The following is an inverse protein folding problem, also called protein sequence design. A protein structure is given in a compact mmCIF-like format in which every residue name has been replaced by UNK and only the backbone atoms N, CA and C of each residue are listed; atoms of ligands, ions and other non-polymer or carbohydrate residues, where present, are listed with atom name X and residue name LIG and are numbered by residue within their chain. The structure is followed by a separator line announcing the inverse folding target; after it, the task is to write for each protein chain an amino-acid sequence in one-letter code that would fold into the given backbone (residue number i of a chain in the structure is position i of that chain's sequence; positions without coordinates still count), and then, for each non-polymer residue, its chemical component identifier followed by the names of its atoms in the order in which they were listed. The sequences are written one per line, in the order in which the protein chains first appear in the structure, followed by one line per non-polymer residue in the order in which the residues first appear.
data_IF_370841132630
#
_entry.id   IF_370841132630
#
_cell.length_a   1.000
_cell.length_b   1.000
_cell.length_c   1.000
_cell.angle_alpha   90.00
_cell.angle_beta   90.00
_cell.angle_gamma   90.00
#
_symmetry.space_group_name_H-M   'P 1'
#
loop_
_entity.id
_entity.type
_entity.pdbx_description
1 polymer ?
#
# COMPACT_ATOMS: atom_id res chain seq x y z
N UNK A 1 7.53 -21.53 -48.98
CA UNK A 1 8.38 -22.91 -48.47
C UNK A 1 7.95 -23.69 -47.30
N UNK A 2 6.40 -23.95 -46.85
CA UNK A 2 5.76 -24.85 -46.70
C UNK A 2 6.59 -26.05 -45.90
N UNK A 3 5.87 -25.96 -44.50
CA UNK A 3 5.48 -27.60 -44.29
C UNK A 3 4.49 -27.28 -42.33
N UNK A 4 3.91 -27.10 -42.30
CA UNK A 4 2.42 -27.94 -42.04
C UNK A 4 2.87 -29.40 -41.13
N UNK A 5 2.10 -29.04 -39.69
CA UNK A 5 1.01 -30.16 -39.03
C UNK A 5 2.03 -31.48 -38.14
N UNK A 6 1.71 -31.56 -37.70
CA UNK A 6 1.29 -32.94 -37.62
C UNK A 6 0.83 -32.77 -35.01
N UNK A 7 -0.99 -33.10 -35.49
CA UNK A 7 -1.32 -33.67 -34.25
C UNK A 7 -1.29 -34.36 -33.71
N UNK A 8 -1.04 -35.20 -32.35
CA UNK A 8 -1.54 -36.40 -31.53
C UNK A 8 -2.52 -36.41 -30.56
N UNK A 9 -3.48 -36.26 -30.56
CA UNK A 9 -4.32 -36.47 -29.53
C UNK A 9 -4.62 -38.14 -28.73
N UNK A 10 -4.22 -38.40 -27.68
CA UNK A 10 -4.25 -39.55 -26.85
C UNK A 10 -5.24 -39.80 -25.85
N UNK A 11 -6.97 -40.04 -26.22
CA UNK A 11 -7.86 -40.66 -25.44
C UNK A 11 -7.09 -41.64 -24.81
N UNK A 12 -7.66 -42.20 -23.60
CA UNK A 12 -7.49 -43.70 -22.77
C UNK A 12 -8.50 -43.14 -21.76
N UNK A 13 -10.21 -44.51 -22.50
CA UNK A 13 -11.23 -44.33 -21.70
C UNK A 13 -11.34 -45.24 -20.52
N UNK A 14 -12.24 -45.36 -19.22
CA UNK A 14 -12.92 -45.99 -18.89
C UNK A 14 -12.04 -47.57 -18.35
N UNK A 15 -12.67 -47.55 -17.30
CA UNK A 15 -13.32 -48.71 -16.64
C UNK A 15 -14.00 -48.83 -14.95
N UNK A 16 -15.48 -48.80 -15.16
CA UNK A 16 -16.17 -49.08 -13.81
C UNK A 16 -15.79 -50.74 -13.53
N UNK A 17 -15.56 -50.68 -12.26
CA UNK A 17 -15.80 -52.20 -11.39
C UNK A 17 -16.99 -51.59 -10.31
N UNK A 18 -18.30 -52.11 -10.32
CA UNK A 18 -19.34 -52.20 -8.98
C UNK A 18 -18.70 -53.80 -8.97
N UNK A 19 -19.11 -53.73 -7.37
CA UNK A 19 -19.44 -55.11 -6.67
C UNK A 19 -20.45 -54.43 -5.42
N UNK A 20 -21.13 -54.81 -5.07
CA UNK A 20 -22.08 -55.17 -4.10
C UNK A 20 -21.31 -56.60 -3.25
N UNK A 21 -21.67 -56.52 -2.00
CA UNK A 21 -22.13 -57.69 -0.98
C UNK A 21 -22.65 -57.41 0.28
N UNK A 22 -23.81 -57.80 0.09
CA UNK A 22 -25.13 -57.94 0.96
C UNK A 22 -24.38 -58.67 2.45
N UNK A 23 -25.02 -58.18 3.95
CA UNK A 23 -24.79 -59.17 4.99
C UNK A 23 -25.82 -58.49 5.43
N UNK A 24 -26.54 -59.15 6.21
CA UNK A 24 -27.81 -58.65 7.08
C UNK A 24 -27.27 -59.26 8.41
N UNK A 25 -28.14 -58.41 9.44
CA UNK A 25 -28.90 -58.76 10.85
C UNK A 25 -27.97 -58.63 11.94
N UNK A 26 -28.66 -57.86 12.89
CA UNK A 26 -29.52 -58.21 14.38
C UNK A 26 -29.70 -57.18 15.24
N UNK A 27 -30.47 -57.30 15.71
CA UNK A 27 -31.62 -56.14 16.28
C UNK A 27 -31.32 -55.86 18.16
N UNK A 28 -32.17 -54.82 18.52
CA UNK A 28 -32.62 -54.70 19.78
C UNK A 28 -31.32 -53.75 20.73
N UNK A 29 -32.06 -52.93 21.10
CA UNK A 29 -32.31 -52.31 22.52
C UNK A 29 -32.88 -50.79 22.15
N UNK A 30 -33.67 -50.29 22.07
CA UNK A 30 -34.06 -49.27 22.67
C UNK A 30 -34.40 -49.08 24.05
N UNK A 31 -33.57 -47.63 24.67
CA UNK A 31 -34.24 -47.24 26.17
C UNK A 31 -34.59 -45.86 25.63
N UNK A 32 -36.11 -45.65 25.81
CA UNK A 32 -36.40 -44.27 27.36
C UNK A 32 -36.09 -42.88 26.53
N UNK A 33 -37.28 -42.30 26.35
CA UNK A 33 -37.64 -41.15 26.11
C UNK A 33 -37.38 -40.11 27.36
N UNK A 34 -36.22 -39.25 27.14
CA UNK A 34 -36.64 -37.96 28.54
C UNK A 34 -36.60 -37.02 27.37
N UNK A 35 -37.14 -35.95 28.43
CA UNK A 35 -37.76 -34.94 27.69
C UNK A 35 -36.93 -33.40 27.01
N UNK A 36 -37.33 -32.91 26.08
CA UNK A 36 -36.45 -32.06 25.26
C UNK A 36 -36.69 -30.65 26.07
N UNK A 37 -35.86 -30.39 26.93
CA UNK A 37 -35.21 -28.52 27.09
C UNK A 37 -35.54 -28.34 26.17
N UNK A 38 -36.36 -26.68 25.97
CA UNK A 38 -36.12 -25.77 25.12
C UNK A 38 -35.65 -24.83 25.85
N UNK A 39 -34.13 -25.08 25.13
CA UNK A 39 -33.46 -23.65 25.18
C UNK A 39 -33.47 -23.17 23.98
N UNK A 40 -34.55 -21.88 24.45
CA UNK A 40 -34.88 -20.46 23.81
C UNK A 40 -32.98 -20.33 23.55
N UNK A 41 -32.51 -20.53 22.30
CA UNK A 41 -30.95 -19.34 22.33
C UNK A 41 -32.00 -18.14 21.75
N UNK A 42 -31.81 -17.25 22.43
CA UNK A 42 -31.65 -15.98 22.20
C UNK A 42 -30.74 -15.66 21.22
N UNK A 43 -30.79 -15.68 20.01
CA UNK A 43 -29.81 -14.83 19.12
C UNK A 43 -29.69 -13.46 20.01
N UNK A 44 -28.54 -12.75 20.14
CA UNK A 44 -28.09 -11.90 20.21
C UNK A 44 -27.59 -11.49 19.10
N UNK A 45 -28.13 -10.71 18.17
CA UNK A 45 -27.75 -10.06 17.33
C UNK A 45 -26.68 -8.95 17.98
N UNK A 46 -25.32 -9.21 17.58
CA UNK A 46 -24.11 -8.45 17.60
C UNK A 46 -24.42 -7.36 16.82
N UNK A 47 -24.92 -6.49 17.60
CA UNK A 47 -24.77 -4.96 16.43
C UNK A 47 -23.31 -4.66 16.52
N UNK A 48 -23.37 -4.36 15.40
CA UNK A 48 -21.86 -3.97 14.40
C UNK A 48 -21.41 -2.74 15.07
N UNK A 49 -20.57 -2.83 15.65
CA UNK A 49 -19.87 -1.16 16.31
C UNK A 49 -19.75 -0.23 15.47
N UNK A 50 -20.77 0.45 16.20
CA UNK A 50 -20.75 1.91 15.10
C UNK A 50 -19.14 2.15 15.07
N UNK A 51 -18.96 3.41 14.07
CA UNK A 51 -17.62 3.88 13.17
C UNK A 51 -17.07 4.52 14.97
N UNK A 52 -15.96 4.34 15.20
CA UNK A 52 -15.68 4.95 16.10
C UNK A 52 -14.95 6.42 15.20
N UNK A 53 -15.74 7.30 15.71
CA UNK A 53 -15.19 8.65 15.25
C UNK A 53 -13.75 9.04 15.47
N UNK A 54 -12.93 9.30 14.56
CA UNK A 54 -11.55 9.46 14.89
C UNK A 54 -11.60 10.99 15.54
N UNK A 55 -10.77 10.71 17.10
CA UNK A 55 -10.46 12.02 17.70
C UNK A 55 -9.50 12.36 16.73
N UNK A 56 -9.64 13.88 15.70
CA UNK A 56 -8.75 14.61 15.50
C UNK A 56 -8.95 16.07 16.23
N UNK A 57 -7.55 15.81 16.92
CA UNK A 57 -6.93 17.36 17.61
C UNK A 57 -6.07 18.08 16.45
N UNK A 58 -6.72 18.31 15.47
CA UNK A 58 -5.65 19.11 14.61
C UNK A 58 -6.78 20.32 13.86
N UNK A 59 -6.56 21.91 13.78
CA UNK A 59 -7.30 22.69 13.43
C UNK A 59 -8.11 22.71 11.84
N UNK A 60 -9.29 22.44 11.89
CA UNK A 60 -9.92 22.70 10.88
C UNK A 60 -9.27 23.45 9.51
N UNK A 61 -8.14 22.93 9.05
CA UNK A 61 -8.13 24.16 7.81
C UNK A 61 -9.42 23.34 6.63
N UNK A 62 -10.01 24.31 6.41
CA UNK A 62 -11.26 23.97 4.95
C UNK A 62 -10.42 23.23 3.49
N UNK A 63 -11.45 22.52 3.26
CA UNK A 63 -10.80 21.68 2.03
C UNK A 63 -9.63 22.47 1.09
N UNK A 64 -9.95 23.37 0.67
CA UNK A 64 -9.35 24.03 -0.39
C UNK A 64 -8.05 24.55 -0.11
N UNK A 65 -7.68 24.72 1.22
CA UNK A 65 -6.41 25.03 1.99
C UNK A 65 -5.62 23.88 2.41
N UNK A 66 -6.19 22.56 2.53
CA UNK A 66 -5.90 21.41 2.78
C UNK A 66 -4.99 21.13 1.39
N UNK A 67 -5.38 21.89 0.09
CA UNK A 67 -4.69 21.29 -0.59
C UNK A 67 -3.74 22.32 -1.57
N UNK A 68 -3.65 23.20 -1.50
CA UNK A 68 -3.50 24.76 -1.80
C UNK A 68 -1.66 25.19 -1.42
N UNK A 69 -1.70 24.64 0.52
CA UNK A 69 -0.65 25.61 1.11
C UNK A 69 0.51 24.41 0.55
N UNK A 70 1.18 25.20 0.21
CA UNK A 70 2.88 24.90 -0.41
C UNK A 70 3.20 25.17 1.30
N UNK A 71 4.07 24.20 1.94
CA UNK A 71 4.78 24.17 3.09
C UNK A 71 6.27 24.77 3.19
N UNK A 72 6.73 24.44 2.10
CA UNK A 72 8.41 25.02 1.63
C UNK A 72 8.20 25.65 0.43
N UNK A 73 7.56 27.02 0.03
CA UNK A 73 7.29 27.03 -1.31
C UNK A 73 8.95 27.71 -1.95
N UNK A 74 10.13 28.02 -0.87
CA UNK A 74 11.08 27.84 -1.72
C UNK A 74 11.95 27.04 -2.38
N UNK A 75 11.20 25.85 -2.30
CA UNK A 75 11.64 24.40 -2.59
C UNK A 75 11.14 23.49 -3.58
N UNK A 76 11.55 22.52 -4.03
CA UNK A 76 11.27 21.58 -4.24
C UNK A 76 10.19 21.10 -3.23
N UNK A 77 10.29 20.41 -2.14
CA UNK A 77 9.81 19.27 -1.21
C UNK A 77 8.58 20.19 -0.74
N UNK A 78 7.67 19.80 -0.25
CA UNK A 78 6.28 20.22 0.12
C UNK A 78 6.39 20.78 1.01
N UNK A 79 6.99 19.92 2.34
CA UNK A 79 7.95 19.65 3.12
C UNK A 79 8.92 19.32 3.79
N UNK A 80 10.11 20.81 4.59
CA UNK A 80 11.27 19.27 4.97
C UNK A 80 11.59 18.83 5.88
N UNK A 81 12.31 18.13 5.52
CA UNK A 81 12.68 16.71 6.45
C UNK A 81 12.60 17.19 8.07
N UNK A 82 12.14 16.39 8.61
CA UNK A 82 11.33 16.43 10.27
C UNK A 82 12.27 15.01 10.93
N UNK A 83 12.75 15.58 11.87
CA UNK A 83 13.19 14.28 12.42
C UNK A 83 12.20 13.28 13.44
N UNK A 84 11.78 11.86 12.93
CA UNK A 84 10.75 11.25 13.72
C UNK A 84 11.56 10.47 14.68
N UNK A 85 12.44 9.83 14.98
CA UNK A 85 13.21 9.03 16.29
C UNK A 85 15.10 10.04 15.73
N UNK A 86 15.90 9.31 16.82
CA UNK A 86 17.08 9.76 16.60
C UNK A 86 17.69 8.63 15.16
N UNK A 87 18.45 9.58 14.42
CA UNK A 87 18.84 9.09 13.17
C UNK A 87 17.57 8.68 11.98
N UNK A 88 16.62 9.00 12.42
CA UNK A 88 15.00 9.10 11.34
C UNK A 88 14.40 10.25 10.93
N UNK A 89 14.52 10.37 9.71
CA UNK A 89 13.86 11.50 9.29
C UNK A 89 13.03 11.22 8.13
N UNK A 90 12.28 12.36 7.77
CA UNK A 90 10.95 12.13 7.04
C UNK A 90 10.38 13.94 6.21
N UNK A 91 10.77 13.77 5.14
CA UNK A 91 9.81 14.78 4.68
C UNK A 91 8.64 14.32 3.93
N UNK A 92 7.87 15.48 4.87
CA UNK A 92 6.32 14.76 4.41
C UNK A 92 5.62 15.26 3.30
N UNK A 93 4.72 14.74 2.47
CA UNK A 93 4.20 14.82 1.31
C UNK A 93 3.00 15.72 1.47
N UNK A 94 2.03 16.42 0.45
CA UNK A 94 1.36 16.61 0.76
C UNK A 94 -0.03 15.34 0.38
N UNK A 95 -0.87 15.73 1.47
CA UNK A 95 -1.93 14.78 1.42
C UNK A 95 -2.61 14.68 0.25
N UNK A 96 -2.31 16.06 -0.60
CA UNK A 96 -3.42 16.10 -2.46
C UNK A 96 -2.46 15.08 -3.30
N UNK A 97 -3.57 14.70 -4.56
CA UNK A 97 -2.61 13.93 -5.47
C UNK A 97 -1.57 15.07 -6.14
N UNK A 98 -0.72 14.27 -6.94
CA UNK A 98 0.12 15.23 -7.41
C UNK A 98 -0.05 16.39 -8.57
N UNK A 99 0.66 17.67 -8.18
CA UNK A 99 0.19 18.66 -8.62
C UNK A 99 1.63 19.47 -9.00
N UNK A 100 1.30 20.89 -9.74
CA UNK A 100 2.18 21.81 -10.10
C UNK A 100 3.13 22.22 -8.91
N UNK A 101 1.91 22.28 -7.95
CA UNK A 101 1.67 23.37 -6.79
C UNK A 101 3.01 22.49 -5.38
N UNK A 102 2.56 21.22 -5.66
CA UNK A 102 3.44 20.19 -4.53
C UNK A 102 4.38 19.88 -5.33
N UNK A 103 4.83 20.13 -6.62
CA UNK A 103 6.33 19.66 -7.23
C UNK A 103 5.99 18.18 -7.75
N UNK A 104 4.61 17.76 -7.57
CA UNK A 104 4.15 16.16 -6.98
C UNK A 104 4.57 15.28 -6.07
N UNK A 105 5.57 15.88 -5.14
CA UNK A 105 5.99 15.93 -3.99
C UNK A 105 4.63 15.49 -3.01
N UNK A 106 4.18 14.27 -2.79
CA UNK A 106 2.89 13.78 -2.12
C UNK A 106 2.73 12.09 -1.54
N UNK A 107 4.00 12.11 -1.39
CA UNK A 107 4.21 10.61 -0.69
C UNK A 107 5.69 10.96 0.43
N UNK A 108 5.79 10.34 1.15
CA UNK A 108 6.75 10.66 2.32
C UNK A 108 8.32 10.20 1.91
N UNK A 109 9.13 10.97 1.73
CA UNK A 109 10.69 10.56 1.34
C UNK A 109 11.70 10.62 2.48
N UNK A 110 11.73 9.68 3.22
CA UNK A 110 12.50 9.12 4.40
C UNK A 110 14.16 9.42 4.11
N UNK A 111 14.56 9.16 4.95
CA UNK A 111 16.10 8.63 5.22
C UNK A 111 15.96 8.91 6.83
N UNK A 112 17.50 7.73 6.66
CA UNK A 112 17.73 7.36 7.99
C UNK A 112 19.51 6.98 8.02
N UNK A 113 20.08 8.02 8.40
CA UNK A 113 21.42 8.44 8.78
C UNK A 113 21.74 7.21 9.79
N UNK A 114 23.30 6.67 9.35
CA UNK A 114 24.02 6.18 9.67
C UNK A 114 25.61 6.30 10.35
N UNK A 115 26.42 5.56 10.58
CA UNK A 115 27.70 6.31 11.24
C UNK A 115 28.93 5.68 9.51
N UNK A 116 28.19 5.25 8.66
CA UNK A 116 28.55 4.68 7.83
C UNK A 116 28.35 5.40 6.35
N UNK A 117 26.88 5.33 6.12
CA UNK A 117 26.13 6.41 5.16
C UNK A 117 24.49 6.75 5.42
N UNK A 118 24.22 7.02 4.41
CA UNK A 118 22.28 7.43 4.61
C UNK A 118 21.59 6.51 3.80
N UNK A 119 20.69 5.51 4.35
CA UNK A 119 19.88 5.33 3.31
C UNK A 119 18.12 5.61 2.89
N UNK A 120 17.75 5.93 2.26
CA UNK A 120 17.01 6.90 1.27
C UNK A 120 15.98 6.04 0.76
N UNK A 121 14.50 6.24 1.32
CA UNK A 121 13.33 5.54 1.00
C UNK A 121 12.50 6.38 0.24
N UNK A 122 12.36 5.80 -1.05
CA UNK A 122 11.94 6.66 -2.35
C UNK A 122 12.92 7.97 -3.01
N UNK A 123 12.90 7.47 -3.82
CA UNK A 123 13.92 8.31 -4.55
C UNK A 123 13.12 9.85 -5.19
N UNK A 124 11.64 10.04 -4.72
CA UNK A 124 11.03 11.23 -5.59
C UNK A 124 10.38 11.16 -6.62
N UNK A 125 9.50 12.10 -6.98
CA UNK A 125 8.37 12.39 -8.63
C UNK A 125 9.22 13.00 -9.61
N UNK A 126 10.56 13.32 -9.23
CA UNK A 126 11.26 14.08 -10.36
C UNK A 126 13.24 13.53 -9.70
N UNK A 127 13.67 14.17 -10.58
CA UNK A 127 15.43 14.22 -10.19
C UNK A 127 15.36 15.77 -10.00
N UNK A 128 14.50 16.69 -9.89
CA UNK A 128 14.70 17.74 -8.80
C UNK A 128 14.36 17.83 -7.84
N UNK A 129 13.49 17.17 -7.72
CA UNK A 129 12.59 16.62 -6.19
C UNK A 129 13.76 15.92 -5.15
N UNK A 130 14.45 14.88 -5.71
CA UNK A 130 15.66 14.27 -5.57
C UNK A 130 16.63 15.16 -5.17
N UNK A 131 17.13 15.64 -5.85
CA UNK A 131 18.22 17.05 -5.59
C UNK A 131 17.88 17.68 -4.13
N UNK A 132 16.62 18.59 -4.50
CA UNK A 132 15.91 18.58 -3.52
C UNK A 132 16.48 18.10 -1.91
N UNK A 133 15.94 16.87 -1.75
CA UNK A 133 15.69 15.99 -0.78
C UNK A 133 16.85 15.81 -0.81
N UNK A 134 18.11 15.41 -1.00
CA UNK A 134 19.74 15.49 -0.84
C UNK A 134 20.32 16.78 -0.26
N UNK A 135 19.77 17.59 -0.66
CA UNK A 135 20.33 19.27 -0.38
C UNK A 135 19.79 19.50 0.72
N UNK A 136 19.00 19.16 1.66
CA UNK A 136 18.80 19.16 3.11
C UNK A 136 18.81 17.54 3.73
N UNK A 137 19.57 16.99 2.85
CA UNK A 137 20.00 15.37 3.66
C UNK A 137 21.31 15.91 4.03
N UNK A 138 22.15 16.75 2.83
CA UNK A 138 23.63 17.45 3.63
C UNK A 138 24.04 18.75 4.23
N UNK A 139 23.00 19.55 4.40
CA UNK A 139 22.48 20.54 5.92
C UNK A 139 22.66 19.20 7.17
N UNK A 140 22.13 18.18 7.07
CA UNK A 140 22.23 17.19 8.40
C UNK A 140 23.20 16.55 8.81
N UNK A 141 23.95 15.66 7.73
CA UNK A 141 25.39 15.36 7.47
C UNK A 141 26.21 15.10 6.44
N UNK A 142 27.48 14.91 6.69
CA UNK A 142 27.93 14.63 5.42
C UNK A 142 28.03 13.21 5.25
N UNK A 143 27.86 12.31 5.14
CA UNK A 143 27.62 10.84 5.30
C UNK A 143 27.02 10.90 3.79
N UNK A 144 27.79 9.74 3.05
CA UNK A 144 27.12 9.70 1.61
C UNK A 144 26.06 8.92 1.95
N UNK A 145 24.71 9.58 0.27
CA UNK A 145 23.87 8.30 0.19
C UNK A 145 24.10 7.22 -0.83
N UNK A 146 24.22 5.83 -0.13
CA UNK A 146 24.48 4.83 0.26
C UNK A 146 23.82 3.57 -0.58
N UNK A 147 22.38 3.70 -0.27
CA UNK A 147 21.27 3.59 -1.15
C UNK A 147 20.38 4.26 -0.79
N UNK A 148 18.90 3.75 -1.98
CA UNK A 148 18.04 4.43 -2.01
C UNK A 148 16.66 3.33 -2.14
N UNK A 149 16.01 2.67 -1.33
CA UNK A 149 15.20 1.74 -1.74
C UNK A 149 14.04 2.23 -2.23
N UNK A 150 13.09 1.61 -3.14
CA UNK A 150 11.51 2.34 -3.74
C UNK A 150 10.61 1.25 -3.25
N UNK A 151 9.88 1.83 -2.25
CA UNK A 151 8.87 1.11 -2.00
C UNK A 151 7.94 0.25 -2.99
N UNK A 152 7.90 0.99 -4.35
CA UNK A 152 6.91 0.21 -4.92
C UNK A 152 7.21 0.85 -6.63
N UNK A 153 6.54 0.27 -7.86
CA UNK A 153 7.06 0.76 -9.02
C UNK A 153 6.42 2.19 -9.07
N UNK A 154 5.52 3.25 -9.01
CA UNK A 154 4.84 4.18 -8.99
C UNK A 154 5.59 5.58 -8.82
N UNK A 155 5.07 6.61 -9.48
CA UNK A 155 6.04 7.73 -10.25
C UNK A 155 6.57 8.53 -9.07
N UNK A 156 5.89 8.40 -7.54
CA UNK A 156 5.89 9.33 -6.57
C UNK A 156 7.57 8.45 -5.87
N UNK A 157 7.13 7.24 -5.75
CA UNK A 157 8.83 6.26 -5.57
C UNK A 157 9.74 6.27 -6.27
N UNK A 158 9.92 6.10 -7.68
CA UNK A 158 10.85 5.79 -8.53
C UNK A 158 11.54 7.11 -9.55
N UNK A 159 10.82 8.06 -10.04
CA UNK A 159 11.09 9.00 -10.57
C UNK A 159 12.70 9.90 -10.82
N UNK A 160 12.86 9.83 -9.48
CA UNK A 160 13.96 10.72 -8.97
C UNK A 160 15.26 9.34 -9.21
N UNK A 161 15.36 8.29 -9.44
CA UNK A 161 16.23 7.47 -9.46
C UNK A 161 17.29 7.53 -10.40
N UNK A 162 17.47 7.78 -11.07
CA UNK A 162 17.95 8.84 -12.24
C UNK A 162 18.91 9.55 -11.81
N UNK A 163 18.84 10.66 -11.00
CA UNK A 163 19.38 11.60 -10.22
C UNK A 163 20.41 10.94 -8.92
N UNK A 164 19.65 9.65 -8.14
CA UNK A 164 20.14 9.42 -7.06
C UNK A 164 21.59 8.15 -7.46
N UNK A 165 21.39 7.63 -8.77
CA UNK A 165 22.30 6.80 -9.45
C UNK A 165 23.30 7.67 -9.66
N UNK A 166 22.92 9.11 -9.99
CA UNK A 166 24.19 9.84 -10.69
C UNK A 166 25.05 10.37 -9.71
N UNK A 167 24.70 10.38 -8.31
CA UNK A 167 25.30 10.48 -7.45
C UNK A 167 26.09 9.39 -6.58
N UNK A 168 25.98 8.19 -6.82
CA UNK A 168 26.38 7.20 -6.72
C UNK A 168 25.61 6.06 -5.74
N UNK A 169 24.73 6.45 -5.65
CA UNK A 169 23.90 5.58 -4.58
C UNK A 169 23.57 4.33 -5.38
N UNK A 170 23.48 3.05 -5.04
CA UNK A 170 22.15 2.21 -5.31
C UNK A 170 21.56 1.94 -4.57
N UNK A 171 20.02 2.13 -5.95
CA UNK A 171 18.61 1.63 -6.04
C UNK A 171 18.44 0.68 -6.17
N UNK A 172 17.57 0.37 -5.28
CA UNK A 172 17.03 -1.18 -4.67
C UNK A 172 15.18 -1.12 -4.63
N UNK A 173 14.95 -2.20 -5.56
CA UNK A 173 13.29 -2.05 -5.39
C UNK A 173 13.18 -3.78 -5.43
N UNK A 174 11.74 -4.07 -4.74
CA UNK A 174 11.18 -5.82 -5.46
C UNK A 174 11.15 -5.60 -6.73
N UNK A 175 11.16 -6.64 -6.83
CA UNK A 175 11.16 -7.60 -8.13
C UNK A 175 10.12 -6.98 -9.62
N UNK A 176 8.99 -6.95 -8.34
CA UNK A 176 7.39 -6.45 -9.46
C UNK A 176 7.46 -5.17 -9.52
N UNK A 177 7.92 -4.36 -8.69
CA UNK A 177 8.24 -3.46 -8.23
C UNK A 177 9.14 -2.97 -9.90
N UNK A 178 10.36 -3.74 -9.76
CA UNK A 178 11.01 -3.43 -10.89
C UNK A 178 10.63 -3.18 -12.65
N UNK A 179 9.86 -4.89 -12.38
CA UNK A 179 8.50 -5.00 -13.64
C UNK A 179 7.78 -3.70 -13.84
N UNK A 180 7.05 -3.24 -13.01
CA UNK A 180 6.21 -2.35 -13.15
C UNK A 180 6.98 -1.21 -13.47
N UNK A 181 8.33 -0.38 -13.57
CA UNK A 181 8.96 0.27 -14.18
C UNK A 181 9.27 0.17 -15.34
N UNK A 182 9.72 -1.03 -15.75
CA UNK A 182 10.17 -1.76 -17.12
C UNK A 182 8.87 -1.63 -18.11
N UNK A 183 7.79 -2.02 -17.36
CA UNK A 183 6.68 -2.01 -18.23
C UNK A 183 5.74 -0.35 -18.49
N UNK A 184 5.44 0.82 -17.36
CA UNK A 184 4.89 1.46 -17.37
C UNK A 184 5.53 2.65 -16.97
N UNK A 185 6.82 2.82 -16.83
CA UNK A 185 7.65 4.08 -16.14
C UNK A 185 7.66 5.60 -17.75
N UNK A 186 7.75 4.95 -18.41
CA UNK A 186 7.68 5.68 -19.80
C UNK A 186 6.49 6.64 -19.55
N UNK A 187 5.18 5.96 -19.43
CA UNK A 187 3.98 6.95 -19.44
C UNK A 187 3.88 7.46 -18.13
N UNK A 188 4.55 6.80 -16.85
CA UNK A 188 4.26 7.16 -15.71
C UNK A 188 5.02 8.54 -15.64
N UNK A 189 5.84 8.48 -16.16
CA UNK A 189 6.73 9.92 -16.71
C UNK A 189 6.22 10.88 -17.44
N UNK A 190 5.80 10.43 -18.59
CA UNK A 190 4.92 11.69 -19.16
C UNK A 190 3.92 12.13 -18.31
N UNK A 191 2.98 11.38 -18.11
CA UNK A 191 1.97 11.68 -16.99
C UNK A 191 2.66 12.89 -15.94
N UNK A 192 3.77 12.95 -15.57
CA UNK A 192 4.53 13.64 -14.10
C UNK A 192 4.96 14.83 -15.06
N UNK A 193 5.50 14.71 -16.31
CA UNK A 193 5.90 16.09 -17.29
C UNK A 193 4.41 17.02 -17.44
N UNK A 194 3.42 16.12 -17.55
CA UNK A 194 2.62 17.28 -17.89
C UNK A 194 1.64 18.10 -16.70
N UNK A 195 1.84 17.00 -15.65
CA UNK A 195 1.74 16.80 -14.24
C UNK A 195 2.49 18.80 -13.58
N UNK A 196 3.71 18.35 -13.45
CA UNK A 196 4.42 19.19 -12.67
C UNK A 196 5.08 20.43 -13.65
N UNK A 197 5.31 19.83 -15.21
CA UNK A 197 5.82 20.51 -16.20
C UNK A 197 7.30 20.85 -15.98
N UNK A 198 8.00 22.03 -15.96
CA UNK A 198 9.47 22.03 -15.96
C UNK A 198 10.35 21.45 -15.01
N UNK A 199 9.36 21.63 -13.62
CA UNK A 199 9.58 21.02 -12.43
C UNK A 199 9.79 19.52 -12.58
N UNK A 200 9.74 18.96 -13.83
CA UNK A 200 10.33 17.09 -14.40
C UNK A 200 11.41 17.38 -14.67
N UNK A 201 11.70 18.93 -15.04
CA UNK A 201 13.48 18.82 -16.02
C UNK A 201 14.58 17.36 -15.50
N UNK A 202 15.26 16.99 -16.50
CA UNK A 202 15.96 16.06 -16.39
C UNK A 202 15.85 14.59 -15.40
N UNK A 203 14.64 14.43 -15.35
CA UNK A 203 13.89 12.88 -15.12
C UNK A 203 14.28 12.08 -16.07
N UNK A 204 14.53 11.01 -15.88
CA UNK A 204 14.45 9.85 -16.46
C UNK A 204 13.98 8.77 -15.85
N UNK A 205 13.49 7.81 -16.68
CA UNK A 205 12.84 6.31 -16.41
C UNK A 205 14.46 5.63 -16.01
N UNK A 206 14.99 5.45 -15.25
CA UNK A 206 15.87 4.20 -14.87
C UNK A 206 15.86 2.93 -14.17
N UNK A 207 16.20 1.98 -14.14
CA UNK A 207 15.60 0.56 -13.34
C UNK A 207 16.62 0.53 -12.28
N UNK A 208 15.62 0.06 -11.25
CA UNK A 208 16.94 -0.03 -9.94
C UNK A 208 18.40 -1.06 -10.25
N UNK A 209 18.86 -0.80 -9.49
CA UNK A 209 20.78 -1.23 -9.59
C UNK A 209 20.43 -2.65 -8.88
N UNK A 210 19.68 -3.04 -8.05
CA UNK A 210 19.58 -4.47 -7.24
C UNK A 210 18.09 -4.80 -7.53
N UNK A 211 17.52 -5.88 -7.35
CA UNK A 211 16.23 -6.21 -7.18
C UNK A 211 16.21 -7.59 -6.04
N UNK A 212 15.26 -7.80 -5.18
CA UNK A 212 15.25 -8.80 -4.29
C UNK A 212 13.36 -9.01 -4.55
N UNK A 213 13.78 -10.53 -3.83
CA UNK A 213 11.72 -11.17 -4.03
C UNK A 213 11.22 -11.01 -2.38
N UNK A 214 11.43 -11.69 -1.76
CA UNK A 214 10.86 -11.61 0.03
C UNK A 214 10.79 -11.10 0.67
N UNK A 215 12.89 -10.83 0.93
CA UNK A 215 13.53 -9.74 2.12
C UNK A 215 15.22 -9.76 1.33
N UNK A 216 15.01 -8.68 1.68
CA UNK A 216 16.93 -8.40 1.62
C UNK A 216 16.97 -7.52 2.80
N UNK A 217 18.40 -7.88 3.73
CA UNK A 217 18.73 -7.25 4.87
C UNK A 217 19.99 -6.47 4.34
N UNK A 218 19.87 -4.95 5.10
CA UNK A 218 21.22 -4.39 4.79
C UNK A 218 21.91 -3.99 6.20
N UNK A 219 22.97 -4.18 6.16
CA UNK A 219 23.58 -3.58 7.51
C UNK A 219 24.67 -2.63 7.26
N UNK A 220 24.64 -1.31 8.18
CA UNK A 220 25.32 -0.09 7.55
C UNK A 220 25.12 0.26 8.92
N UNK A 221 26.83 0.46 9.44
CA UNK A 221 26.92 1.51 10.09
C UNK A 221 26.09 1.14 11.52
N UNK A 222 26.22 0.11 11.73
CA UNK A 222 25.08 -0.55 13.19
C UNK A 222 23.54 -0.62 13.27
N UNK A 223 23.06 -0.24 12.26
CA UNK A 223 21.87 0.00 11.94
C UNK A 223 21.42 -0.87 11.10
N UNK A 224 20.49 -2.20 11.00
CA UNK A 224 19.61 -3.28 10.82
C UNK A 224 18.85 -2.67 10.24
N UNK A 225 18.59 -2.78 8.36
CA UNK A 225 17.29 -2.67 7.53
C UNK A 225 16.81 -3.93 6.95
N UNK A 226 15.80 -4.56 7.43
CA UNK A 226 14.98 -5.29 6.14
C UNK A 226 13.77 -4.35 5.81
N UNK A 227 14.30 -4.85 4.73
CA UNK A 227 13.79 -4.66 3.53
C UNK A 227 12.49 -5.79 3.01
N UNK A 228 11.23 -5.70 3.33
CA UNK A 228 10.39 -7.07 3.25
C UNK A 228 8.70 -6.90 2.49
N UNK A 229 8.80 -7.51 1.75
CA UNK A 229 7.68 -7.62 0.68
C UNK A 229 6.73 -8.78 1.56
N UNK A 230 5.30 -8.65 2.16
CA UNK A 230 4.58 -8.86 2.94
C UNK A 230 3.91 -9.67 2.51
N UNK A 231 3.57 -9.49 1.20
CA UNK A 231 2.46 -10.00 0.64
C UNK A 231 1.66 -9.01 0.09
N UNK A 232 0.51 -8.98 -1.10
CA UNK A 232 0.11 -7.90 -1.68
C UNK A 232 -0.55 -6.79 -0.99
N UNK A 233 -0.29 -5.76 -1.29
CA UNK A 233 -0.77 -4.71 -0.91
C UNK A 233 -1.83 -3.27 -1.90
N UNK A 234 -0.69 -2.06 -1.61
CA UNK A 234 -1.79 -1.22 -2.88
C UNK A 234 -1.05 -1.42 -4.16
N UNK A 235 -0.08 -1.44 -4.34
CA UNK A 235 0.57 -2.15 -5.61
C UNK A 235 1.32 -3.31 -5.66
N UNK A 236 1.65 -3.92 -6.87
CA UNK A 236 2.56 -4.93 -7.30
C UNK A 236 3.95 -4.17 -6.81
N UNK A 237 4.83 -5.43 -6.36
CA UNK A 237 6.16 -5.13 -5.37
C UNK A 237 5.99 -4.30 -4.54
N UNK A 238 5.36 -3.84 -3.87
CA UNK A 238 4.90 -3.02 -2.22
C UNK A 238 5.96 -3.65 -1.27
N UNK A 239 6.75 -2.61 -0.96
CA UNK A 239 7.80 -3.53 0.74
C UNK A 239 7.52 -2.10 1.55
N UNK A 240 8.24 -2.99 2.72
CA UNK A 240 8.38 -2.05 3.65
C UNK A 240 9.74 -2.41 3.86
N UNK A 241 10.55 -1.22 4.87
CA UNK A 241 11.81 -1.10 5.33
C UNK A 241 11.75 -0.98 6.95
N UNK A 242 11.64 -2.38 7.64
CA UNK A 242 11.70 -2.31 8.98
C UNK A 242 13.05 -2.40 9.75
N UNK A 243 13.44 -1.88 10.58
CA UNK A 243 14.22 -1.14 11.68
C UNK A 243 14.12 -2.08 12.96
N UNK A 244 14.57 -2.82 13.33
CA UNK A 244 13.60 -4.25 14.53
C UNK A 244 14.62 -3.05 15.55
N UNK A 245 15.60 -2.50 15.74
CA UNK A 245 16.57 -2.21 17.22
C UNK A 245 15.84 -0.85 17.42
N UNK A 246 14.93 0.04 16.70
CA UNK A 246 14.44 0.99 16.49
C UNK A 246 13.25 1.13 16.82
N UNK A 247 12.47 -0.05 16.94
CA UNK A 247 11.03 -0.75 16.83
C UNK A 247 10.06 0.62 15.29
N UNK A 248 11.15 1.06 14.34
CA UNK A 248 10.12 1.67 13.70
C UNK A 248 10.07 1.24 12.27
N UNK A 249 8.88 1.18 11.41
CA UNK A 249 8.81 1.02 10.18
C UNK A 249 8.36 2.37 9.18
N UNK A 250 9.19 2.34 8.16
CA UNK A 250 8.68 2.88 6.89
C UNK A 250 7.49 1.80 5.77
N UNK A 251 6.77 2.66 5.92
CA UNK A 251 5.64 1.40 5.27
C UNK A 251 5.54 1.58 3.75
N UNK A 252 6.09 2.73 2.88
CA UNK A 252 5.34 3.08 2.19
C UNK A 252 3.65 2.89 2.01
N UNK A 253 2.99 2.73 0.68
CA UNK A 253 1.66 2.63 0.71
C UNK A 253 1.05 1.64 1.23
N UNK A 254 2.08 0.33 1.86
CA UNK A 254 1.53 -0.43 2.78
C UNK A 254 0.65 0.07 3.93
N UNK A 255 0.65 1.11 4.22
CA UNK A 255 -0.34 1.90 4.87
C UNK A 255 0.13 3.69 4.34
N UNK A 256 -1.74 3.88 4.91
CA UNK A 256 -1.99 5.48 4.24
C UNK A 256 -2.39 5.94 6.04
N UNK A 257 -2.32 7.53 6.14
CA UNK A 257 -2.67 8.56 7.23
C UNK A 257 -3.26 9.52 6.46
N UNK A 258 -3.92 10.47 7.17
CA UNK A 258 -4.60 11.28 7.21
C UNK A 258 -4.81 11.96 6.00
N UNK A 259 -5.59 10.81 4.87
CA UNK A 259 -5.49 10.94 3.65
C UNK A 259 -6.59 9.34 3.08
N UNK A 260 -7.59 9.98 2.41
CA UNK A 260 -8.53 8.61 1.88
C UNK A 260 -7.18 7.58 0.72
N UNK A 261 -7.23 6.26 1.20
CA UNK A 261 -6.14 5.99 0.15
C UNK A 261 -6.90 5.35 -1.38
N UNK A 262 -6.23 5.87 -2.54
CA UNK A 262 -6.56 4.87 -3.50
C UNK A 262 -6.80 3.75 -4.25
N UNK A 263 -7.63 3.23 -4.67
CA UNK A 263 -7.41 1.75 -4.65
C UNK A 263 -7.48 1.77 -6.41
N UNK A 264 -6.81 0.80 -6.68
CA UNK A 264 -6.46 0.64 -8.36
C UNK A 264 -7.41 -0.90 -9.15
N UNK A 265 -6.87 -0.99 -10.01
CA UNK A 265 -7.48 -2.50 -11.09
C UNK A 265 -6.53 -3.30 -10.16
N UNK A 266 -5.82 -2.94 -10.06
CA UNK A 266 -4.46 -4.09 -9.66
C UNK A 266 -4.39 -4.35 -8.27
N UNK A 267 -5.36 -3.44 -7.64
CA UNK A 267 -5.37 -3.71 -6.05
C UNK A 267 -6.23 -4.48 -5.61
N UNK A 268 -5.42 -6.24 -4.90
CA UNK A 268 -6.67 -7.02 -4.02
C UNK A 268 -6.35 -6.34 -2.78
N UNK A 269 -7.67 -5.85 -2.65
CA UNK A 269 -8.15 -5.46 -1.16
C UNK A 269 -8.32 -6.89 -0.29
N UNK A 270 -9.06 -7.48 -0.44
CA UNK A 270 -8.70 -8.91 0.21
C UNK A 270 -7.24 -9.57 0.79
N UNK A 271 -6.09 -9.61 -0.05
CA UNK A 271 -5.08 -10.10 0.09
C UNK A 271 -4.40 -9.13 0.97
N UNK A 272 -4.66 -7.50 1.07
CA UNK A 272 -4.09 -6.55 1.23
C UNK A 272 -4.15 -6.28 3.17
N UNK A 273 -5.78 -7.10 3.18
CA UNK A 273 -6.22 -7.21 4.54
C UNK A 273 -5.92 -8.05 5.69
N UNK A 274 -5.23 -9.32 4.84
CA UNK A 274 -4.59 -10.38 5.05
C UNK A 274 -3.39 -10.14 5.28
N UNK A 275 -2.48 -9.49 4.03
CA UNK A 275 -1.01 -8.93 4.50
C UNK A 275 -0.65 -8.15 5.80
N UNK A 276 -1.65 -7.53 5.91
CA UNK A 276 -1.75 -6.41 6.91
C UNK A 276 -1.40 -6.72 8.80
N UNK A 277 -2.12 -8.19 8.64
CA UNK A 277 -2.13 -8.69 9.61
C UNK A 277 -0.20 -9.21 10.11
N UNK A 278 0.38 -9.33 9.07
CA UNK A 278 2.19 -9.95 8.93
C UNK A 278 2.63 -8.51 9.11
N UNK A 279 1.79 -7.23 8.62
CA UNK A 279 2.63 -5.89 9.29
C UNK A 279 1.96 -5.42 10.48
N UNK A 280 1.05 -5.74 11.12
CA UNK A 280 1.15 -5.64 12.71
C UNK A 280 1.48 -6.72 13.36
N UNK A 281 1.87 -7.71 13.06
CA UNK A 281 3.08 -8.87 13.87
C UNK A 281 4.46 -8.23 14.10
N UNK A 282 4.88 -7.14 13.12
CA UNK A 282 6.17 -6.64 13.28
C UNK A 282 6.39 -6.07 15.05
N UNK A 283 5.08 -5.51 15.66
CA UNK A 283 5.22 -4.86 16.38
C UNK A 283 5.66 -3.49 16.71
N UNK A 284 5.47 -2.66 15.71
CA UNK A 284 6.62 -1.34 15.08
C UNK A 284 5.77 -0.15 16.64
N UNK A 285 6.45 0.23 17.19
CA UNK A 285 6.06 1.34 17.82
C UNK A 285 5.78 2.74 16.86
N UNK A 286 6.74 2.83 16.08
CA UNK A 286 6.63 3.95 15.01
C UNK A 286 6.39 3.33 13.70
N UNK A 287 5.70 4.28 12.95
CA UNK A 287 5.06 4.10 11.61
C UNK A 287 5.51 5.18 10.86
N UNK A 288 6.05 5.27 9.92
CA UNK A 288 6.37 6.68 8.90
C UNK A 288 5.22 5.70 7.53
N UNK A 289 4.01 6.11 7.39
CA UNK A 289 3.15 5.62 6.19
C UNK A 289 3.85 6.21 4.46
N UNK A 290 3.34 5.93 3.73
CA UNK A 290 3.65 6.72 2.71
C UNK A 290 2.93 8.05 2.59
N UNK A 291 1.96 8.06 2.54
CA UNK A 291 1.26 9.06 3.10
C UNK A 291 0.99 9.30 4.12
N UNK A 292 1.21 10.83 4.52
CA UNK A 292 0.65 11.69 6.14
C UNK A 292 1.73 12.02 6.98
N UNK A 293 1.10 12.09 8.01
CA UNK A 293 2.36 12.58 9.01
C UNK A 293 2.80 11.24 10.22
N UNK A 294 4.10 10.46 10.22
CA UNK A 294 4.49 9.77 11.47
C UNK A 294 3.42 9.17 12.07
N UNK A 295 3.21 8.53 12.54
CA UNK A 295 2.44 7.94 14.20
C UNK A 295 2.44 6.71 14.81
N UNK A 296 1.37 5.84 14.91
CA UNK A 296 1.55 4.15 15.16
C UNK A 296 0.78 3.65 14.30
N UNK A 297 0.78 2.27 14.82
CA UNK A 297 0.28 1.35 14.07
C UNK A 297 -1.50 0.94 14.03
N UNK A 298 -1.69 1.48 15.36
CA UNK A 298 -3.48 1.72 15.79
C UNK A 298 -4.01 2.92 14.63
N UNK A 299 -3.05 3.65 14.60
CA UNK A 299 -3.66 4.89 13.53
C UNK A 299 -3.50 4.49 12.13
N UNK A 300 -2.78 3.62 11.70
CA UNK A 300 -2.63 3.36 10.50
C UNK A 300 -3.56 2.45 9.73
N UNK A 301 -3.95 1.78 10.95
CA UNK A 301 -5.02 0.49 10.79
C UNK A 301 -6.30 1.26 10.42
N UNK A 302 -6.98 2.34 11.40
CA UNK A 302 -7.93 3.19 11.19
C UNK A 302 -8.11 3.74 9.58
N UNK A 303 -6.96 4.52 9.20
CA UNK A 303 -7.14 5.22 7.85
C UNK A 303 -6.71 4.15 6.73
N UNK A 304 -6.38 2.56 7.08
CA UNK A 304 -6.14 1.76 5.93
C UNK A 304 -7.16 0.59 6.12
N UNK A 305 -6.62 -0.70 7.02
CA UNK A 305 -6.95 -1.54 7.51
C UNK A 305 -8.76 -1.34 7.30
N UNK A 306 -9.42 -0.56 8.35
CA UNK A 306 -10.29 -0.13 9.25
C UNK A 306 -11.00 0.17 7.40
N UNK A 307 -10.84 0.94 6.56
CA UNK A 307 -11.84 1.36 6.12
C UNK A 307 -11.54 0.41 4.74
N UNK A 308 -10.17 -0.50 4.31
CA UNK A 308 -10.43 -1.43 3.47
C UNK A 308 -11.74 -2.42 3.75
N UNK A 309 -11.75 -3.02 5.13
CA UNK A 309 -13.27 -3.65 5.64
C UNK A 309 -14.54 -3.14 5.37
N UNK A 310 -14.48 -2.12 5.78
CA UNK A 310 -15.37 -1.27 5.90
C UNK A 310 -16.15 -1.01 3.99
N UNK A 311 -15.38 -0.73 3.25
CA UNK A 311 -15.85 -0.59 1.93
C UNK A 311 -15.91 -2.20 1.16
N UNK A 312 -15.25 -3.00 2.03
CA UNK A 312 -15.55 -4.44 1.19
C UNK A 312 -16.64 -5.03 1.82
N UNK A 313 -16.84 -5.05 2.93
CA UNK A 313 -18.34 -4.81 3.91
C UNK A 313 -19.52 -4.56 3.32
N UNK A 314 -19.53 -3.00 2.55
CA UNK A 314 -20.96 -2.56 2.31
C UNK A 314 -20.74 -2.87 0.83
N UNK A 315 -20.21 -3.25 -0.04
CA UNK A 315 -19.93 -3.83 -1.40
C UNK A 315 -20.52 -4.76 -1.88
N UNK A 316 -20.06 -5.80 -0.72
CA UNK A 316 -20.56 -7.46 -0.64
C UNK A 316 -22.26 -7.40 -0.06
N UNK A 317 -22.27 -5.98 0.91
CA UNK A 317 -23.94 -6.48 0.94
C UNK A 317 -24.56 -5.45 -0.11
N UNK A 318 -24.24 -4.94 -1.28
CA UNK A 318 -24.75 -4.36 -2.46
C UNK A 318 -25.18 -5.35 -3.29
N UNK A 319 -23.99 -6.50 -3.08
CA UNK A 319 -23.78 -8.17 -3.92
C UNK A 319 -24.60 -8.83 -3.48
N UNK A 320 -24.58 -9.01 -2.39
CA UNK A 320 -25.62 -10.00 -1.71
C UNK A 320 -27.28 -9.92 -2.13
N UNK A 321 -27.57 -8.33 -2.57
CA UNK A 321 -28.82 -7.72 -2.54
C UNK A 321 -29.07 -7.90 -3.92
N UNK A 322 -28.07 -8.21 -4.85
CA UNK A 322 -28.37 -8.33 -5.98
C UNK A 322 -28.30 -6.95 -6.51
N UNK A 323 -27.48 -6.17 -6.01
CA UNK A 323 -27.61 -4.66 -6.37
C UNK A 323 -26.34 -4.20 -7.85
N UNK A 324 -26.23 -3.19 -7.91
CA UNK A 324 -25.22 -2.94 -9.37
C UNK A 324 -23.88 -2.02 -9.09
N UNK A 325 -23.15 -1.68 -10.14
CA UNK A 325 -22.21 -0.66 -9.78
C UNK A 325 -22.38 0.80 -9.37
N UNK A 326 -23.77 1.26 -9.88
CA UNK A 326 -24.91 2.33 -9.49
C UNK A 326 -24.83 2.71 -8.54
N UNK A 327 -25.66 1.33 -7.78
CA UNK A 327 -25.82 0.53 -6.23
C UNK A 327 -24.38 1.39 -5.22
N UNK A 328 -23.18 0.66 -5.50
CA UNK A 328 -22.44 0.58 -4.77
C UNK A 328 -21.58 1.93 -5.11
N UNK A 329 -21.86 2.87 -6.00
CA UNK A 329 -21.38 4.17 -5.75
C UNK A 329 -21.58 5.00 -4.84
N UNK A 330 -23.19 4.99 -4.51
CA UNK A 330 -24.37 5.30 -3.05
C UNK A 330 -24.29 4.43 -1.94
N UNK A 331 -22.88 4.30 -1.71
CA UNK A 331 -22.50 3.50 -0.53
C UNK A 331 -21.97 4.77 0.37
N UNK A 332 -22.64 5.01 1.82
CA UNK A 332 -22.56 5.97 2.35
C UNK A 332 -20.70 6.23 3.51
N UNK A 333 -20.11 6.84 2.93
CA UNK A 333 -18.90 7.37 3.52
C UNK A 333 -18.64 8.42 4.23
N UNK A 334 -19.81 8.83 4.60
CA UNK A 334 -19.90 10.36 5.47
C UNK A 334 -18.78 10.26 6.25
N UNK A 335 -18.48 9.36 7.06
CA UNK A 335 -17.62 8.78 7.56
C UNK A 335 -16.44 9.34 7.37
N UNK A 336 -16.17 8.87 6.35
CA UNK A 336 -14.70 9.13 5.55
C UNK A 336 -14.39 10.49 4.86
N UNK A 337 -15.67 11.19 4.68
CA UNK A 337 -15.86 12.45 3.57
C UNK A 337 -15.04 13.87 4.66
N UNK A 338 -14.31 13.69 5.77
CA UNK A 338 -13.49 14.23 6.50
C UNK A 338 -12.04 14.41 5.53
N UNK A 339 -11.57 13.22 4.92
CA UNK A 339 -10.67 13.45 4.41
C UNK A 339 -9.85 13.81 3.10
N UNK A 340 -8.65 14.33 3.43
CA UNK A 340 -8.06 15.13 1.96
C UNK A 340 -8.49 13.55 0.72
N UNK A 341 -9.04 14.10 -0.73
CA UNK A 341 -8.93 13.30 -1.33
C UNK A 341 -9.75 12.32 -1.91
N UNK A 342 -11.06 12.48 -0.34
CA UNK A 342 -12.43 11.88 -0.33
C UNK A 342 -13.54 11.99 -1.47
N UNK A 343 -13.28 13.28 -1.59
CA UNK A 343 -13.95 13.89 -2.53
C UNK A 343 -14.36 13.18 -4.12
N UNK A 344 -12.99 13.04 -4.22
CA UNK A 344 -12.59 11.95 -5.32
C UNK A 344 -12.40 10.32 -5.32
N UNK A 345 -11.70 9.96 -4.52
CA UNK A 345 -11.91 8.81 -4.23
C UNK A 345 -12.98 7.80 -4.17
N UNK A 346 -13.58 8.46 -3.22
CA UNK A 346 -14.86 7.44 -2.44
C UNK A 346 -15.68 6.57 -3.32
N UNK A 347 -16.56 7.54 -4.10
CA UNK A 347 -17.27 6.83 -5.33
C UNK A 347 -16.51 5.66 -6.09
N UNK A 348 -14.93 6.21 -6.43
CA UNK A 348 -14.14 5.48 -7.38
C UNK A 348 -13.75 4.03 -6.48
N UNK A 349 -12.74 4.09 -5.14
CA UNK A 349 -13.11 3.30 -4.49
C UNK A 349 -14.06 2.20 -4.61
N UNK A 350 -15.46 2.58 -4.12
CA UNK A 350 -16.54 2.03 -4.35
C UNK A 350 -16.68 0.81 -5.77
N UNK A 351 -16.54 1.27 -6.47
CA UNK A 351 -16.91 0.69 -7.98
C UNK A 351 -15.73 -0.33 -7.62
N UNK A 352 -14.37 0.18 -7.60
CA UNK A 352 -12.88 -0.60 -8.06
C UNK A 352 -13.18 -1.58 -7.02
N UNK A 353 -13.93 -1.51 -5.96
CA UNK A 353 -14.23 -3.16 -5.14
C UNK A 353 -14.86 -3.68 -5.71
N UNK A 354 -16.08 -3.19 -5.93
CA UNK A 354 -17.51 -3.53 -6.80
C UNK A 354 -17.05 -4.50 -8.08
N UNK A 355 -16.48 -3.92 -8.86
CA UNK A 355 -16.06 -5.24 -9.81
C UNK A 355 -15.03 -6.17 -9.76
N UNK A 356 -14.04 -6.03 -8.70
CA UNK A 356 -13.15 -6.29 -7.77
C UNK A 356 -13.70 -8.27 -7.21
N UNK A 357 -14.91 -7.65 -6.62
CA UNK A 357 -15.77 -8.62 -5.71
C UNK A 357 -16.69 -9.72 -6.62
N UNK A 358 -17.52 -8.73 -7.69
CA UNK A 358 -18.26 -9.77 -8.29
C UNK A 358 -17.82 -11.05 -9.16
N UNK A 359 -16.78 -10.99 -9.27
CA UNK A 359 -15.64 -12.22 -9.92
C UNK A 359 -15.07 -12.64 -8.55
N UNK A 360 -15.23 -12.90 -7.36
CA UNK A 360 -14.51 -13.47 -6.17
C UNK A 360 -15.41 -14.72 -6.07
#
# INVERSE_FOLDING_TARGET
MRNVLKWLSILLSITILSACDNGEISETNTPEKMPAAVVEQKTEKQQAAAPVEPKVSEPELSGEALYTSDKAPDSMLYDKPQQVIDGVWTAIGATAPSRYENSGHNNNLSFVITSEGVLVVNAGASYLLAEALHTEIKKITDQPVKFVVLENGQGHAMLGSNYWQAQGATVIAHKDAAHEIEENGVGILELQKETIKEKAEGTEVVLPDETFEDKKVIEMGGVRFELLNLGPAHSPGDIIVWLPEKKLVISGDMAFHQRMLPLFEHTNTAAWIETWDKFADLGAQYVIPGHGGPTDMAEVTRYTKDYLVYIRENVGTVIDDGGSLLEAYEIDQSAYMHLPTAEFLSKRNAGQVFQMMEFE
#
